data_IF_426487037172
#
_entry.id   IF_426487037172
#
_cell.length_a   1.000
_cell.length_b   1.000
_cell.length_c   1.000
_cell.angle_alpha   90.00
_cell.angle_beta   90.00
_cell.angle_gamma   90.00
#
_symmetry.space_group_name_H-M   'P 1'
#
loop_
_entity.id
_entity.type
_entity.pdbx_description
1 polymer ?
#
# COMPACT_ATOMS: atom_id res chain seq x y z
N UNK A 1 22.90 5.47 -5.20
CA UNK A 1 21.12 4.86 -5.68
C UNK A 1 21.22 3.64 -6.20
N UNK A 2 21.39 3.66 -7.35
CA UNK A 2 21.29 2.49 -8.27
C UNK A 2 21.69 0.48 -7.69
N UNK A 3 22.89 0.22 -7.39
CA UNK A 3 23.90 -0.35 -6.80
C UNK A 3 22.78 -1.13 -5.44
N UNK A 4 22.12 -0.13 -4.75
CA UNK A 4 21.45 -0.38 -3.66
C UNK A 4 20.18 -1.00 -3.92
N UNK A 5 19.36 -0.29 -5.03
CA UNK A 5 18.14 -0.49 -5.67
C UNK A 5 18.27 -2.65 -6.43
N UNK A 6 19.56 -2.26 -6.86
CA UNK A 6 20.45 -3.94 -7.20
C UNK A 6 20.16 -4.99 -6.11
N UNK A 7 21.06 -4.53 -5.65
CA UNK A 7 20.72 -5.80 -4.33
C UNK A 7 19.49 -6.24 -3.74
N UNK A 8 18.47 -4.87 -3.47
CA UNK A 8 17.07 -5.46 -3.30
C UNK A 8 16.29 -5.88 -4.25
N UNK A 9 16.36 -5.69 -5.27
CA UNK A 9 16.20 -6.65 -6.28
C UNK A 9 16.70 -7.88 -6.43
N UNK A 10 17.89 -8.47 -6.38
CA UNK A 10 18.36 -9.69 -6.07
C UNK A 10 17.58 -10.42 -4.42
N UNK A 11 17.37 -9.42 -3.64
CA UNK A 11 17.01 -10.34 -2.00
C UNK A 11 15.57 -10.39 -2.94
N UNK A 12 14.47 -9.72 -3.75
CA UNK A 12 13.33 -10.17 -3.58
C UNK A 12 13.46 -11.44 -4.27
N UNK A 13 14.80 -11.89 -6.08
CA UNK A 13 14.36 -12.99 -6.23
C UNK A 13 15.26 -13.77 -5.75
N UNK A 14 15.54 -13.63 -4.86
CA UNK A 14 16.31 -14.63 -4.22
C UNK A 14 15.70 -15.85 -3.69
N UNK A 15 16.27 -17.59 -4.48
CA UNK A 15 15.60 -18.27 -4.05
C UNK A 15 15.97 -19.07 -2.79
N UNK A 16 15.26 -19.07 -1.38
CA UNK A 16 15.25 -19.61 -0.20
C UNK A 16 15.63 -18.48 0.97
N UNK A 17 15.49 -17.17 0.10
CA UNK A 17 15.63 -15.64 1.29
C UNK A 17 14.39 -16.11 1.75
N UNK A 18 14.49 -15.57 3.25
CA UNK A 18 13.43 -15.87 4.29
C UNK A 18 12.65 -14.57 4.06
N UNK A 19 11.15 -15.06 3.95
CA UNK A 19 9.78 -14.22 2.96
C UNK A 19 10.43 -13.09 4.24
N UNK A 20 10.45 -12.96 5.61
CA UNK A 20 10.39 -11.30 6.27
C UNK A 20 11.19 -10.20 5.32
N UNK A 21 12.64 -10.62 5.21
CA UNK A 21 13.25 -9.80 4.45
C UNK A 21 12.71 -9.67 2.65
N UNK A 22 12.42 -10.34 2.22
CA UNK A 22 12.11 -10.16 0.55
C UNK A 22 10.94 -9.71 0.52
N UNK A 23 9.88 -9.73 1.49
CA UNK A 23 8.64 -8.67 1.60
C UNK A 23 8.97 -7.14 2.06
N UNK A 24 9.80 -6.85 2.72
CA UNK A 24 10.63 -5.76 3.29
C UNK A 24 11.38 -5.47 1.94
N UNK A 25 12.16 -6.24 1.50
CA UNK A 25 13.00 -5.09 -0.01
C UNK A 25 11.95 -5.18 -1.18
N UNK A 26 10.69 -5.77 -0.86
CA UNK A 26 10.10 -5.48 -2.11
C UNK A 26 9.25 -4.22 -1.63
N UNK A 27 9.11 -4.04 -0.25
CA UNK A 27 8.51 -2.88 -0.11
C UNK A 27 9.35 -1.41 0.04
N UNK A 28 10.53 -1.56 0.35
CA UNK A 28 11.36 -0.22 -0.07
C UNK A 28 11.38 -0.05 -0.98
N UNK A 29 11.51 -1.10 -2.42
CA UNK A 29 11.67 -0.64 -3.57
C UNK A 29 10.49 -0.22 -4.02
N UNK A 30 9.09 -0.71 -3.73
CA UNK A 30 7.54 0.27 -3.93
C UNK A 30 8.17 1.76 -3.81
N UNK A 31 8.26 1.47 -2.23
CA UNK A 31 8.02 2.60 -1.59
C UNK A 31 9.29 4.10 -2.50
N UNK A 32 10.52 3.60 -3.05
CA UNK A 32 11.30 4.76 -3.64
C UNK A 32 10.42 4.76 -4.97
N UNK A 33 9.43 4.04 -5.16
CA UNK A 33 8.96 3.90 -6.97
C UNK A 33 9.96 3.52 -7.90
N UNK A 34 10.78 2.57 -7.32
CA UNK A 34 11.97 1.72 -8.37
C UNK A 34 11.20 0.42 -8.66
N UNK A 35 9.89 -0.05 -8.26
CA UNK A 35 9.07 -0.78 -8.38
C UNK A 35 7.57 0.11 -8.65
N UNK A 36 7.22 -0.39 -9.64
CA UNK A 36 5.45 -0.04 -9.57
C UNK A 36 4.63 -0.78 -9.49
N UNK A 37 3.43 -0.44 -8.86
CA UNK A 37 2.54 -1.31 -8.19
C UNK A 37 1.94 -2.29 -8.79
N UNK A 38 1.76 -2.18 -10.36
CA UNK A 38 1.50 -3.74 -10.67
C UNK A 38 2.68 -4.64 -10.61
N UNK A 39 4.09 -4.48 -10.50
CA UNK A 39 4.88 -5.45 -9.81
C UNK A 39 5.01 -6.16 -8.72
N UNK A 40 4.88 -4.49 -7.85
CA UNK A 40 4.64 -5.54 -5.98
C UNK A 40 3.28 -5.77 -6.41
N UNK A 41 2.15 -6.41 -6.90
CA UNK A 41 0.81 -6.61 -7.04
C UNK A 41 1.37 -8.05 -7.48
N UNK A 42 2.15 -8.18 -8.51
CA UNK A 42 2.85 -9.78 -9.24
C UNK A 42 3.47 -10.66 -8.07
N UNK A 43 4.36 -9.71 -7.05
CA UNK A 43 5.33 -10.01 -6.03
C UNK A 43 4.61 -10.53 -5.16
N UNK A 44 3.87 -10.25 -4.74
CA UNK A 44 2.66 -10.39 -3.80
C UNK A 44 1.71 -11.71 -4.08
N UNK A 45 1.57 -11.80 -5.19
CA UNK A 45 0.58 -13.02 -5.70
C UNK A 45 1.66 -14.16 -6.02
N UNK A 46 2.66 -13.94 -6.09
CA UNK A 46 3.53 -15.10 -6.07
C UNK A 46 4.13 -15.75 -4.68
N UNK A 47 4.13 -14.42 -3.87
CA UNK A 47 4.91 -14.84 -2.57
C UNK A 47 3.43 -15.01 -1.40
N UNK A 48 2.31 -15.16 -1.65
CA UNK A 48 1.14 -16.11 -1.51
C UNK A 48 0.40 -17.08 -2.30
N UNK A 49 1.13 -17.28 -3.36
CA UNK A 49 0.61 -18.39 -4.54
C UNK A 49 0.65 -19.97 -3.24
N UNK A 50 -0.35 -20.88 -3.68
CA UNK A 50 -0.58 -22.30 -3.04
C UNK A 50 0.69 -22.98 -2.44
N UNK A 51 1.78 -22.38 -4.17
CA UNK A 51 3.02 -23.34 -3.85
C UNK A 51 3.78 -23.17 -2.68
N UNK A 52 3.58 -22.12 -1.87
CA UNK A 52 4.41 -21.95 -0.76
C UNK A 52 4.28 -21.95 0.77
N UNK A 53 4.73 -22.99 1.48
CA UNK A 53 4.29 -23.15 2.45
C UNK A 53 3.90 -21.65 3.54
N UNK A 54 2.96 -21.92 4.29
CA UNK A 54 2.03 -20.82 4.74
C UNK A 54 2.78 -19.80 5.96
N UNK A 55 3.64 -20.66 6.34
CA UNK A 55 4.69 -19.79 7.70
C UNK A 55 5.36 -18.29 6.58
N UNK A 56 6.00 -19.06 5.35
CA UNK A 56 6.51 -18.45 4.78
C UNK A 56 6.03 -17.07 3.92
N UNK A 57 4.74 -17.11 2.97
CA UNK A 57 4.01 -16.67 2.72
C UNK A 57 3.62 -15.28 3.80
N UNK A 58 3.21 -16.08 4.87
CA UNK A 58 3.09 -14.60 6.24
C UNK A 58 4.12 -14.19 6.84
N UNK A 59 5.56 -14.95 6.67
CA UNK A 59 6.42 -13.73 6.94
C UNK A 59 6.89 -12.61 5.71
N UNK A 60 6.34 -13.01 4.62
CA UNK A 60 6.42 -12.57 3.33
C UNK A 60 5.82 -10.98 3.86
N UNK A 61 4.51 -11.03 4.03
CA UNK A 61 3.55 -10.44 4.28
C UNK A 61 3.70 -9.57 5.08
N UNK A 62 4.24 -10.00 6.44
CA UNK A 62 4.66 -9.08 7.54
C UNK A 62 5.85 -8.30 6.88
N UNK A 63 6.82 -9.42 6.48
CA UNK A 63 8.23 -7.99 5.87
C UNK A 63 7.83 -6.67 5.14
N UNK A 64 6.67 -7.10 3.75
CA UNK A 64 5.62 -6.32 3.13
C UNK A 64 5.11 -4.93 4.02
N UNK A 65 4.20 -5.86 5.20
CA UNK A 65 3.52 -4.58 5.43
C UNK A 65 4.09 -3.76 7.20
N UNK A 66 5.00 -4.48 6.89
CA UNK A 66 5.97 -3.60 8.31
C UNK A 66 5.87 -2.54 7.71
N UNK A 67 5.23 -1.63 9.05
CA UNK A 67 5.17 0.25 9.72
C UNK A 67 4.40 0.98 9.22
N UNK A 68 3.16 0.56 8.64
CA UNK A 68 2.01 1.23 7.91
C UNK A 68 0.97 0.03 7.46
N UNK A 69 -0.06 0.40 7.89
CA UNK A 69 -1.34 -0.24 7.19
C UNK A 69 -1.67 0.70 5.90
N UNK A 70 -1.54 1.77 5.71
CA UNK A 70 -2.27 2.83 4.64
C UNK A 70 -2.02 2.60 3.36
N UNK A 71 -1.07 1.70 2.98
CA UNK A 71 -0.86 0.87 1.70
C UNK A 71 -2.01 -0.13 1.37
N UNK A 72 -2.61 -1.47 2.25
CA UNK A 72 -3.67 -1.73 2.10
C UNK A 72 -5.11 -1.41 2.37
N UNK A 73 -4.68 0.32 2.86
CA UNK A 73 -5.99 1.47 3.02
C UNK A 73 -6.15 1.97 1.51
N UNK A 74 -5.36 1.87 0.92
CA UNK A 74 -5.09 3.00 -0.89
C UNK A 74 -5.43 1.79 -1.88
N UNK A 75 -4.86 1.29 -1.36
CA UNK A 75 -4.81 -0.18 -2.65
C UNK A 75 -5.80 -0.90 -2.68
N UNK A 76 -6.85 -1.06 -3.36
CA UNK A 76 -7.79 -1.87 -3.79
C UNK A 76 -7.32 -3.31 -4.24
N UNK A 77 -6.11 -3.29 -4.98
CA UNK A 77 -5.85 -4.57 -5.69
C UNK A 77 -4.88 -5.30 -4.48
N UNK A 78 -4.32 -4.87 -3.57
CA UNK A 78 -3.54 -5.24 -3.04
C UNK A 78 -4.23 -5.68 -1.95
N UNK A 79 -5.15 -5.29 -1.88
CA UNK A 79 -6.54 -5.46 -0.25
C UNK A 79 -7.06 -6.70 -0.93
N UNK A 80 -7.68 -7.04 -2.00
CA UNK A 80 -8.16 -8.15 -2.63
C UNK A 80 -7.18 -9.84 -2.72
N UNK A 81 -6.03 -9.40 -2.86
CA UNK A 81 -5.19 -10.59 -3.03
C UNK A 81 -5.05 -10.98 -1.76
N UNK A 82 -4.55 -10.40 -1.10
CA UNK A 82 -4.67 -10.71 0.56
C UNK A 82 -5.88 -11.16 1.29
N UNK A 83 -7.14 -10.75 0.79
CA UNK A 83 -8.50 -11.19 1.12
C UNK A 83 -8.49 -12.55 0.17
N UNK A 84 -8.28 -12.57 -0.91
CA UNK A 84 -8.42 -13.84 -1.49
C UNK A 84 -7.24 -15.38 -1.23
N UNK A 85 -6.61 -14.69 -1.20
CA UNK A 85 -5.71 -15.70 -0.57
C UNK A 85 -5.82 -15.81 1.21
N UNK A 86 -6.77 -15.38 1.88
CA UNK A 86 -6.87 -15.28 3.43
C UNK A 86 -8.47 -16.39 3.51
N UNK A 87 -9.19 -16.15 2.22
CA UNK A 87 -10.23 -17.20 1.80
C UNK A 87 -9.68 -18.75 1.32
N UNK A 88 -9.00 -18.64 0.45
CA UNK A 88 -8.58 -19.67 0.19
C UNK A 88 -7.97 -20.35 1.31
N UNK A 89 -7.17 -20.42 2.31
CA UNK A 89 -6.50 -20.99 3.26
C UNK A 89 -7.12 -22.29 3.86
N UNK A 90 -6.53 -23.59 3.42
CA UNK A 90 -7.13 -24.54 4.42
C UNK A 90 -7.32 -24.06 6.24
N UNK A 91 -8.48 -24.45 6.87
CA UNK A 91 -8.37 -24.33 7.97
C UNK A 91 -7.04 -24.12 8.91
N UNK A 92 -6.39 -25.29 9.19
CA UNK A 92 -4.99 -25.64 9.71
C UNK A 92 -4.28 -24.70 9.36
N UNK A 93 -3.78 -24.17 8.39
CA UNK A 93 -3.10 -23.06 7.81
C UNK A 93 -3.50 -21.79 7.74
N UNK A 94 -4.63 -21.30 8.21
CA UNK A 94 -5.33 -20.07 8.61
C UNK A 94 -4.89 -20.25 9.91
N UNK A 95 -5.40 -20.89 10.52
CA UNK A 95 -5.10 -21.27 12.30
C UNK A 95 -3.45 -20.57 12.72
N UNK A 96 -2.48 -21.25 11.84
CA UNK A 96 -0.90 -21.06 11.77
C UNK A 96 -0.76 -19.71 11.50
N UNK A 97 -1.24 -18.96 10.80
CA UNK A 97 -1.32 -17.71 9.91
C UNK A 97 -1.38 -16.65 10.77
N UNK A 98 -2.68 -16.90 11.22
CA UNK A 98 -3.34 -16.14 12.04
C UNK A 98 -2.36 -15.00 12.87
N UNK A 99 -1.45 -16.23 14.25
CA UNK A 99 -0.88 -15.19 15.26
C UNK A 99 0.26 -14.12 14.59
N UNK A 100 0.52 -14.23 13.33
CA UNK A 100 2.00 -13.43 12.51
C UNK A 100 1.15 -12.21 11.86
N UNK A 101 -0.15 -12.55 11.46
CA UNK A 101 -0.83 -11.59 11.09
C UNK A 101 -1.44 -10.47 12.11
N UNK A 102 -2.13 -11.20 13.26
CA UNK A 102 -2.82 -10.67 14.41
C UNK A 102 -1.32 -9.14 14.54
N UNK A 103 -0.32 -9.99 15.06
CA UNK A 103 1.02 -9.09 15.49
C UNK A 103 1.13 -8.51 14.68
N UNK A 104 1.16 -8.41 12.91
CA UNK A 104 0.78 -7.14 11.99
C UNK A 104 0.65 -6.45 12.03
N UNK A 105 -0.55 -6.56 11.88
CA UNK A 105 -2.11 -5.64 11.99
C UNK A 105 -1.90 -4.90 13.18
N UNK A 106 -1.68 -4.87 14.35
CA UNK A 106 -1.47 -4.65 15.54
C UNK A 106 -0.37 -3.53 15.50
N UNK A 107 0.66 -3.43 14.57
CA UNK A 107 1.67 -2.30 14.62
C UNK A 107 1.11 -1.13 13.86
N UNK A 108 -0.14 -1.72 13.27
CA UNK A 108 -0.62 -0.40 12.39
C UNK A 108 -1.34 0.87 13.64
N UNK A 109 -1.39 2.04 13.14
CA UNK A 109 -2.35 3.20 13.83
C UNK A 109 -3.41 2.65 13.71
N UNK A 110 -4.38 3.29 14.81
CA UNK A 110 -5.70 2.91 15.13
C UNK A 110 -6.58 3.17 14.18
N UNK A 111 -6.40 4.60 13.72
CA UNK A 111 -7.29 4.66 12.36
C UNK A 111 -7.30 3.68 11.27
N UNK A 112 -6.01 3.43 10.75
CA UNK A 112 -5.90 1.89 10.08
C UNK A 112 -6.46 1.22 9.89
N UNK A 113 -6.22 0.35 11.25
CA UNK A 113 -6.55 -0.62 11.58
C UNK A 113 -8.26 -0.50 11.79
N UNK A 114 -9.12 0.64 11.98
CA UNK A 114 -10.12 0.53 11.83
C UNK A 114 -10.70 0.65 10.55
N UNK A 115 -9.58 1.50 9.87
CA UNK A 115 -10.34 1.27 8.05
C UNK A 115 -9.91 0.19 7.58
N UNK A 116 -9.08 -0.82 7.95
CA UNK A 116 -8.94 -2.15 7.08
C UNK A 116 -10.16 -3.18 7.68
N UNK A 117 -10.33 -2.93 9.40
CA UNK A 117 -11.57 -3.71 9.98
C UNK A 117 -12.88 -3.31 9.17
N UNK A 118 -12.79 -2.34 8.72
CA UNK A 118 -14.48 -2.15 8.01
C UNK A 118 -14.87 -2.53 6.80
N UNK A 119 -13.62 -2.25 6.52
CA UNK A 119 -13.22 -3.10 4.56
C UNK A 119 -13.63 -4.43 4.36
N UNK A 120 -12.47 -4.75 5.66
CA UNK A 120 -12.78 -6.73 6.22
C UNK A 120 -14.33 -7.34 6.11
N UNK A 121 -14.94 -6.47 7.16
CA UNK A 121 -16.18 -6.32 7.43
C UNK A 121 -17.91 -6.09 6.34
N UNK A 122 -17.33 -5.71 5.32
CA UNK A 122 -18.16 -5.44 4.05
C UNK A 122 -17.62 -6.43 3.05
N UNK A 123 -16.43 -7.11 2.91
CA UNK A 123 -16.10 -8.34 2.17
C UNK A 123 -15.38 -7.78 1.05
N UNK A 124 -15.09 -7.05 1.76
CA UNK A 124 -13.57 -5.76 0.15
C UNK A 124 -14.79 -5.42 -0.79
N UNK A 125 -16.11 -4.80 -0.69
CA UNK A 125 -16.95 -4.60 -1.77
C UNK A 125 -16.88 -2.93 -1.14
N UNK A 126 -15.87 -2.32 -1.58
CA UNK A 126 -15.52 -0.89 -2.01
C UNK A 126 -16.48 -1.15 -2.56
N UNK A 127 -17.62 0.55 -1.40
CA UNK A 127 -18.25 0.91 -1.96
C UNK A 127 -17.60 2.85 -2.19
N UNK A 128 -16.13 2.24 -2.97
CA UNK A 128 -15.39 3.26 -3.68
C UNK A 128 -15.68 3.30 -5.37
N UNK A 129 -16.23 2.77 -5.81
CA UNK A 129 -17.09 2.89 -7.27
C UNK A 129 -18.41 3.38 -7.34
N UNK A 130 -18.97 4.15 -6.41
CA UNK A 130 -20.05 5.11 -6.25
C UNK A 130 -20.43 6.36 -5.67
N UNK A 131 -19.03 7.07 -4.67
CA UNK A 131 -19.00 8.48 -3.54
C UNK A 131 -17.86 9.08 -4.36
N UNK A 132 -17.05 8.78 -5.03
CA UNK A 132 -15.83 10.12 -6.21
C UNK A 132 -16.94 10.65 -7.46
N UNK A 133 -18.20 9.68 -7.82
CA UNK A 133 -18.90 10.17 -8.61
C UNK A 133 -20.14 11.16 -8.49
N UNK A 134 -20.21 11.92 -7.30
CA UNK A 134 -21.46 12.12 -6.52
C UNK A 134 -20.84 13.75 -5.24
N UNK A 135 -19.75 14.14 -4.93
CA UNK A 135 -19.30 15.02 -4.46
C UNK A 135 -19.53 15.94 -5.63
N UNK A 136 -20.51 16.68 -5.71
CA UNK A 136 -20.55 17.62 -6.78
C UNK A 136 -19.27 18.06 -6.82
N UNK A 137 -18.10 18.99 -7.79
CA UNK A 137 -17.26 19.11 -7.57
C UNK A 137 -17.26 20.37 -7.85
N UNK A 138 -17.18 21.11 -7.24
CA UNK A 138 -17.05 22.73 -7.01
C UNK A 138 -16.38 23.71 -7.60
N UNK A 139 -16.34 24.19 -8.66
CA UNK A 139 -15.17 24.87 -9.48
C UNK A 139 -14.70 26.07 -8.66
N UNK A 140 -15.84 26.54 -7.84
CA UNK A 140 -15.67 27.91 -6.93
C UNK A 140 -14.47 27.76 -5.73
N UNK A 141 -15.09 26.40 -5.07
CA UNK A 141 -14.40 26.17 -3.86
C UNK A 141 -12.74 25.88 -4.46
N UNK A 142 -12.73 24.53 -5.32
CA UNK A 142 -11.59 24.23 -5.89
C UNK A 142 -10.25 25.51 -6.20
N UNK A 143 -11.45 26.70 -6.91
CA UNK A 143 -10.25 28.51 -7.39
C UNK A 143 -9.50 28.62 -5.99
N UNK A 144 -10.49 28.55 -4.81
CA UNK A 144 -10.41 29.07 -3.78
C UNK A 144 -9.05 28.86 -3.36
N UNK A 145 -8.35 27.49 -3.00
CA UNK A 145 -7.02 27.30 -2.81
C UNK A 145 -6.11 26.76 -3.84
N UNK A 146 -5.93 27.70 -5.12
CA UNK A 146 -5.05 27.94 -5.67
C UNK A 146 -4.14 28.90 -5.13
N UNK A 147 -4.27 29.91 -4.90
CA UNK A 147 -3.45 31.14 -3.91
C UNK A 147 -2.40 30.27 -3.03
N UNK A 148 -3.09 29.32 -2.32
CA UNK A 148 -2.60 29.22 -0.86
C UNK A 148 -1.53 28.12 -1.79
N UNK A 149 -1.71 27.18 -2.44
CA UNK A 149 -1.39 25.96 -3.26
C UNK A 149 -0.46 26.74 -4.32
N UNK A 150 -0.33 27.63 -5.10
CA UNK A 150 0.78 28.73 -5.43
C UNK A 150 1.88 29.47 -4.89
N UNK A 151 1.58 29.77 -3.35
CA UNK A 151 2.65 29.86 -2.57
C UNK A 151 3.51 28.83 -1.98
N UNK A 152 2.64 27.48 -1.78
CA UNK A 152 3.34 26.43 -0.58
C UNK A 152 4.14 25.60 -2.11
N UNK A 153 3.98 25.62 -3.46
CA UNK A 153 4.42 25.41 -4.38
C UNK A 153 5.67 26.12 -5.24
N UNK A 154 6.03 27.12 -4.36
CA UNK A 154 6.45 28.74 -5.07
C UNK A 154 6.32 29.38 -6.31
N UNK A 155 5.13 29.01 -6.73
CA UNK A 155 4.85 29.47 -8.18
C UNK A 155 4.48 31.11 -8.17
N UNK A 156 4.06 31.85 -6.76
CA UNK A 156 3.86 32.91 -6.42
C UNK A 156 4.87 33.75 -6.08
N UNK A 157 5.59 33.65 -7.19
CA UNK A 157 6.90 34.81 -7.38
C UNK A 157 6.67 35.68 -8.75
N UNK A 158 5.60 36.21 -8.94
CA UNK A 158 5.96 37.28 -10.02
C UNK A 158 4.42 38.30 -9.87
N UNK A 159 5.07 39.35 -10.16
CA UNK A 159 3.49 40.88 -10.26
C UNK A 159 3.68 41.02 -8.95
N UNK A 160 4.16 42.09 -8.56
CA UNK A 160 3.57 43.66 -8.85
C UNK A 160 4.95 44.85 -9.49
N UNK A 161 4.57 45.35 -10.73
CA UNK A 161 5.78 46.15 -11.28
C UNK A 161 5.00 46.52 -12.30
N UNK A 162 4.48 48.10 -11.99
CA UNK A 162 3.59 49.30 -12.75
C UNK A 162 2.47 49.40 -12.15
N UNK A 163 2.06 50.69 -11.68
CA UNK A 163 2.87 52.01 -12.53
C UNK A 163 2.46 53.11 -11.42
N UNK A 164 3.32 53.98 -11.37
CA UNK A 164 3.04 55.39 -10.92
C UNK A 164 4.26 56.02 -11.75
N UNK A 165 3.75 56.86 -13.01
CA UNK A 165 4.31 58.31 -13.66
C UNK A 165 2.56 58.53 -13.93
#
# INVERSE_FOLDING_TARGET
MAAWQAALRRVCDLRGAHGLVAGRACRILLDTGALGAEEGARRLSLALSPGNAPPAAAAWLEGMLRGSGALLVHDATLWQLIDGWLRDLPEELFTDTLPLLRRTFATFQHAERRMLGERARTGGASSTASQAGTARFDPSRAAATLPLLAQLLGLAAAEKHQEQQ
#
